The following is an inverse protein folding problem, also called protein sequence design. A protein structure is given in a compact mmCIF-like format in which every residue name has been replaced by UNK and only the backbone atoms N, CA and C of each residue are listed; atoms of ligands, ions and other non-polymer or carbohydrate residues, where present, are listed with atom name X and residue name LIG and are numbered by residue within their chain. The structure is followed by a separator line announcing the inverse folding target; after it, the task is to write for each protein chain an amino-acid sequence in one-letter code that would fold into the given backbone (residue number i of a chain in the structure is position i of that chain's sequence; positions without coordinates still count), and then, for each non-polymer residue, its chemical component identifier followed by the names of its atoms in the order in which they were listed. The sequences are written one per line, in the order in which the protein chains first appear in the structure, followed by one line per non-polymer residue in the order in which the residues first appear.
data_IF_637543316181
#
_entry.id   IF_637543316181
#
_cell.length_a   1.000
_cell.length_b   1.000
_cell.length_c   1.000
_cell.angle_alpha   90.00
_cell.angle_beta   90.00
_cell.angle_gamma   90.00
#
_symmetry.space_group_name_H-M   'P 1'
#
loop_
_entity.id
_entity.type
_entity.pdbx_description
1 polymer ?
#
# COMPACT_ATOMS: atom_id res chain seq x y z
N UNK A 1 -53.23 -15.31 -16.98
CA UNK A 1 -52.30 -16.43 -16.98
C UNK A 1 -51.21 -16.21 -17.69
N UNK A 2 -49.49 -15.41 -17.55
CA UNK A 2 -48.95 -15.21 -16.58
C UNK A 2 -48.09 -14.20 -17.21
N UNK A 3 -47.64 -12.89 -16.58
CA UNK A 3 -46.37 -12.26 -17.04
C UNK A 3 -44.60 -12.76 -17.03
N UNK A 4 -44.53 -12.75 -18.42
CA UNK A 4 -43.22 -13.01 -18.87
C UNK A 4 -42.43 -12.02 -18.51
N UNK A 5 -42.22 -11.69 -17.32
CA UNK A 5 -41.71 -10.00 -16.60
C UNK A 5 -39.83 -10.58 -16.97
N UNK A 6 -39.63 -9.52 -17.91
CA UNK A 6 -38.50 -8.25 -18.57
C UNK A 6 -37.43 -8.73 -16.49
N UNK A 7 -36.60 -9.79 -16.74
CA UNK A 7 -35.47 -9.73 -15.75
C UNK A 7 -34.57 -9.61 -15.75
N UNK A 8 -34.05 -8.65 -16.81
CA UNK A 8 -32.27 -8.81 -16.37
C UNK A 8 -31.70 -7.17 -16.71
N UNK A 9 -32.15 -6.48 -15.63
CA UNK A 9 -31.65 -5.06 -15.61
C UNK A 9 -31.42 -5.30 -14.21
N UNK A 10 -30.08 -5.80 -14.20
CA UNK A 10 -29.05 -5.87 -13.00
C UNK A 10 -27.97 -5.36 -13.27
N UNK A 11 -27.65 -4.11 -13.19
CA UNK A 11 -26.43 -3.55 -12.46
C UNK A 11 -25.23 -3.20 -13.13
N UNK A 12 -24.87 -3.03 -14.57
CA UNK A 12 -23.41 -2.20 -14.88
C UNK A 12 -23.96 -0.96 -13.93
N UNK A 13 -24.25 -0.24 -13.11
CA UNK A 13 -24.02 0.69 -12.19
C UNK A 13 -22.13 0.86 -12.08
N UNK A 14 -21.54 1.08 -13.09
CA UNK A 14 -20.38 1.46 -12.28
C UNK A 14 -19.72 0.75 -11.27
N UNK A 15 -18.76 -0.11 -12.26
CA UNK A 15 -17.16 -0.64 -11.72
C UNK A 15 -16.86 0.55 -12.22
N UNK A 16 -16.55 1.94 -11.46
CA UNK A 16 -15.33 2.78 -12.00
C UNK A 16 -14.00 2.15 -11.29
N UNK A 17 -13.42 1.53 -12.05
CA UNK A 17 -12.06 1.03 -11.73
C UNK A 17 -11.54 2.60 -11.14
N UNK A 18 -11.58 2.12 -9.91
CA UNK A 18 -10.84 3.21 -8.87
C UNK A 18 -9.38 3.79 -9.73
N UNK A 19 -9.11 4.22 -10.53
CA UNK A 19 -7.46 3.93 -11.46
C UNK A 19 -6.76 4.89 -9.98
N UNK A 20 -6.00 4.15 -9.24
CA UNK A 20 -4.86 4.69 -8.49
C UNK A 20 -4.23 5.91 -9.23
N UNK A 21 -3.91 7.15 -8.54
CA UNK A 21 -3.42 7.59 -8.95
C UNK A 21 -2.05 8.23 -8.83
N UNK A 22 -1.15 8.18 -10.09
CA UNK A 22 0.50 9.10 -9.51
C UNK A 22 0.33 10.13 -9.21
N UNK A 23 0.83 10.68 -7.89
CA UNK A 23 1.80 11.96 -7.57
C UNK A 23 2.34 12.49 -8.86
N UNK A 24 2.28 13.56 -9.54
CA UNK A 24 3.69 14.26 -10.19
C UNK A 24 4.34 14.72 -9.22
N UNK A 25 6.14 14.94 -9.51
CA UNK A 25 6.88 15.51 -8.95
C UNK A 25 7.00 16.98 -8.40
N UNK A 26 6.09 17.69 -7.80
CA UNK A 26 6.52 18.67 -7.60
C UNK A 26 6.45 18.79 -5.72
N UNK A 27 6.90 20.14 -5.11
CA UNK A 27 7.36 20.43 -3.68
C UNK A 27 5.50 19.79 -2.79
N UNK A 28 4.52 20.44 -3.63
CA UNK A 28 3.51 19.96 -2.61
C UNK A 28 3.01 18.44 -2.42
N UNK A 29 3.19 17.88 -3.53
CA UNK A 29 2.84 16.32 -3.51
C UNK A 29 3.81 15.66 -2.44
N UNK A 30 5.25 16.43 -2.38
CA UNK A 30 6.39 15.69 -1.43
C UNK A 30 5.78 15.71 -0.37
N UNK A 31 5.05 17.14 -0.12
CA UNK A 31 4.74 17.61 1.12
C UNK A 31 3.52 16.40 2.14
N UNK A 32 2.61 16.12 0.88
CA UNK A 32 1.60 14.97 0.92
C UNK A 32 1.94 13.56 1.55
N UNK A 33 3.08 12.89 1.09
CA UNK A 33 3.65 11.70 0.98
C UNK A 33 4.22 11.95 2.48
N UNK A 34 4.78 12.83 2.90
CA UNK A 34 6.12 13.19 3.81
C UNK A 34 4.94 13.46 4.69
N UNK A 35 3.86 14.02 5.13
CA UNK A 35 2.69 13.90 6.10
C UNK A 35 2.26 12.48 6.15
N UNK A 36 2.04 11.80 5.60
CA UNK A 36 1.29 10.39 5.64
C UNK A 36 2.56 9.79 5.84
N UNK A 37 3.61 9.95 5.87
CA UNK A 37 4.95 8.79 6.46
C UNK A 37 4.99 9.59 7.75
N UNK A 38 4.60 10.21 8.09
CA UNK A 38 5.11 11.22 9.56
C UNK A 38 3.62 10.40 10.31
N UNK A 39 2.69 10.83 9.59
CA UNK A 39 1.43 10.22 10.34
C UNK A 39 1.84 8.51 10.88
N UNK A 40 2.22 7.84 9.75
CA UNK A 40 3.07 6.57 10.21
C UNK A 40 3.88 6.20 11.12
N UNK A 41 4.83 7.08 11.31
CA UNK A 41 5.52 6.85 12.27
C UNK A 41 5.40 7.49 13.70
N UNK A 42 4.33 8.40 13.85
CA UNK A 42 3.55 8.90 14.72
C UNK A 42 2.92 7.67 15.48
N UNK A 43 2.09 6.74 14.49
CA UNK A 43 1.24 5.90 15.11
C UNK A 43 1.92 4.62 15.46
N UNK A 44 3.45 4.37 14.87
CA UNK A 44 4.02 3.06 15.48
C UNK A 44 4.48 3.60 16.62
N UNK A 45 5.23 4.69 16.83
CA UNK A 45 5.41 5.35 18.28
C UNK A 45 4.72 5.15 18.77
N UNK A 46 3.75 5.09 18.87
CA UNK A 46 2.87 5.17 20.03
C UNK A 46 2.06 3.57 20.72
N UNK A 47 2.69 3.00 19.99
CA UNK A 47 2.51 1.25 19.83
C UNK A 47 0.83 0.34 19.12
N UNK A 48 0.95 1.32 17.97
CA UNK A 48 -0.33 0.84 16.87
C UNK A 48 0.49 -0.53 16.25
N UNK A 49 -0.48 -1.37 15.82
CA UNK A 49 0.18 -2.45 15.76
C UNK A 49 -0.09 -2.67 14.06
N UNK A 50 1.19 -2.89 13.03
CA UNK A 50 0.96 -3.54 12.21
C UNK A 50 -0.01 -4.52 11.68
N UNK A 51 -0.76 -4.25 11.18
CA UNK A 51 -1.76 -5.94 10.60
C UNK A 51 -1.36 -6.18 9.27
N UNK A 52 -1.28 -7.25 9.02
CA UNK A 52 -0.99 -7.82 7.89
C UNK A 52 -2.05 -8.90 7.63
N UNK A 53 -2.35 -8.35 5.89
CA UNK A 53 -3.70 -9.06 5.40
C UNK A 53 -3.63 -10.41 4.79
N UNK A 54 -4.41 -11.42 4.79
CA UNK A 54 -4.13 -12.56 4.87
C UNK A 54 -3.12 -13.22 3.44
N UNK A 55 -3.45 -12.32 2.63
CA UNK A 55 -2.36 -12.05 1.35
C UNK A 55 -0.88 -11.50 1.57
N UNK A 56 -1.19 -10.70 1.96
CA UNK A 56 0.41 -10.19 2.82
C UNK A 56 1.22 -11.20 3.53
N UNK A 57 0.53 -12.28 4.61
CA UNK A 57 1.45 -12.77 5.52
C UNK A 57 1.70 -13.81 4.89
N UNK A 58 0.84 -14.43 3.57
CA UNK A 58 1.40 -15.75 2.78
C UNK A 58 2.40 -15.28 2.10
N UNK A 59 2.46 -14.07 1.59
CA UNK A 59 3.93 -13.13 1.38
C UNK A 59 5.00 -13.35 1.63
N UNK A 60 4.84 -13.10 2.92
CA UNK A 60 5.84 -12.55 4.03
C UNK A 60 6.66 -14.08 4.49
N UNK A 61 5.54 -14.94 4.44
CA UNK A 61 6.28 -16.48 4.52
C UNK A 61 6.92 -16.61 3.60
N UNK A 62 6.79 -16.56 2.23
CA UNK A 62 7.41 -16.62 1.10
C UNK A 62 8.83 -16.05 1.42
N UNK A 63 8.76 -14.83 1.75
CA UNK A 63 9.92 -13.41 1.44
C UNK A 63 11.20 -14.38 2.53
N UNK A 64 10.18 -14.59 3.86
CA UNK A 64 11.21 -15.57 4.96
C UNK A 64 11.91 -16.50 4.67
N UNK A 65 10.98 -17.69 4.21
CA UNK A 65 12.02 -19.17 3.60
C UNK A 65 12.71 -18.65 2.69
N UNK A 66 12.78 -17.50 1.49
CA UNK A 66 13.76 -17.05 0.56
C UNK A 66 14.92 -16.04 0.91
N UNK A 67 14.81 -15.10 1.94
CA UNK A 67 15.63 -14.54 2.17
C UNK A 67 15.69 -13.89 3.63
N UNK A 68 14.95 -14.70 4.43
CA UNK A 68 15.07 -14.31 5.63
C UNK A 68 14.39 -13.01 6.03
N UNK A 69 13.48 -12.55 5.58
CA UNK A 69 12.88 -11.05 5.59
C UNK A 69 11.65 -11.61 6.60
N UNK A 70 11.62 -10.92 7.83
CA UNK A 70 10.80 -10.67 9.09
C UNK A 70 9.43 -9.60 8.87
N UNK A 71 8.98 -9.65 10.04
CA UNK A 71 7.84 -8.72 9.88
C UNK A 71 9.23 -7.77 10.65
N UNK A 72 9.69 -7.41 11.46
CA UNK A 72 10.48 -6.33 12.29
C UNK A 72 11.50 -5.80 11.12
N UNK A 73 11.85 -6.13 9.96
CA UNK A 73 12.35 -5.43 8.65
C UNK A 73 12.06 -4.76 7.59
N UNK A 74 10.65 -5.41 8.05
CA UNK A 74 9.19 -4.60 6.83
C UNK A 74 9.13 -3.61 8.19
N UNK A 75 8.88 -3.54 9.49
CA UNK A 75 8.81 -2.42 9.55
C UNK A 75 9.85 -1.11 10.18
N UNK A 76 10.82 -1.69 10.19
CA UNK A 76 12.45 -0.85 10.10
C UNK A 76 12.29 -0.41 8.97
N UNK A 77 11.70 -1.21 7.46
CA UNK A 77 11.65 -0.67 5.89
C UNK A 77 10.46 0.25 6.15
N UNK A 78 9.73 0.27 7.00
CA UNK A 78 9.03 1.44 6.96
C UNK A 78 8.74 2.62 8.15
N UNK A 79 9.95 2.37 8.89
CA UNK A 79 10.08 3.11 9.64
C UNK A 79 11.20 4.64 8.79
N UNK A 80 12.15 3.40 8.29
CA UNK A 80 13.02 4.64 7.39
C UNK A 80 12.81 4.83 6.24
N UNK A 81 11.41 4.98 5.85
CA UNK A 81 10.74 5.27 4.43
C UNK A 81 10.73 7.28 4.39
N UNK A 82 11.10 7.48 3.29
CA UNK A 82 11.12 9.23 2.79
C UNK A 82 10.46 9.12 1.52
N UNK A 83 10.22 10.68 1.41
CA UNK A 83 9.43 10.80 0.06
C UNK A 83 9.82 10.08 -0.43
N UNK A 84 11.58 10.12 -1.09
CA UNK A 84 12.09 9.34 -2.49
C UNK A 84 11.99 8.00 -2.53
N UNK A 85 11.21 7.59 -1.59
CA UNK A 85 10.96 6.11 -1.50
C UNK A 85 9.64 5.65 -2.21
N UNK A 86 8.59 6.89 -2.69
CA UNK A 86 7.50 7.06 -3.33
C UNK A 86 7.46 6.61 -4.76
N UNK A 87 6.76 5.43 -4.75
CA UNK A 87 6.13 4.98 -6.01
C UNK A 87 4.63 5.16 -6.83
N UNK A 88 3.88 4.98 -6.30
CA UNK A 88 2.35 5.12 -6.50
C UNK A 88 1.49 5.52 -5.52
N UNK A 89 0.76 6.35 -5.29
CA UNK A 89 -0.87 6.18 -4.86
C UNK A 89 -1.19 6.95 -3.59
N UNK A 90 -1.72 7.91 -3.59
CA UNK A 90 -2.67 8.18 -2.10
C UNK A 90 -4.16 8.37 -2.36
N UNK A 91 -4.28 6.94 -2.77
CA UNK A 91 -5.93 6.34 -3.38
C UNK A 91 -6.76 5.95 -2.04
N UNK A 92 -8.15 6.73 -1.65
CA UNK A 92 -8.43 5.95 -1.01
C UNK A 92 -9.06 4.19 -1.38
N UNK A 93 -8.98 3.75 -0.01
CA UNK A 93 -9.19 1.91 0.28
C UNK A 93 -10.44 1.88 -1.12
N UNK A 94 -10.41 0.03 -1.04
CA UNK A 94 -11.59 -0.23 -2.22
C UNK A 94 -12.66 0.19 -1.34
N UNK A 95 -12.88 0.52 -0.30
CA UNK A 95 -14.45 0.98 0.07
C UNK A 95 -14.16 2.58 0.95
N UNK A 96 -13.26 3.34 0.32
CA UNK A 96 -12.83 4.90 0.61
C UNK A 96 -12.77 5.04 1.95
N UNK A 97 -12.27 4.31 3.16
CA UNK A 97 -12.04 4.48 4.59
C UNK A 97 -10.70 5.13 4.74
N UNK A 98 -10.16 4.52 4.01
CA UNK A 98 -8.42 5.13 4.10
C UNK A 98 -7.97 5.53 2.90
N UNK A 99 -6.40 5.88 3.19
CA UNK A 99 -5.60 6.09 2.00
C UNK A 99 -4.28 4.88 2.48
N UNK A 100 -3.98 4.46 1.02
CA UNK A 100 -3.37 4.10 0.59
C UNK A 100 -2.11 4.50 -0.28
N UNK A 101 -0.60 4.53 -0.11
CA UNK A 101 0.44 4.81 -0.76
C UNK A 101 0.95 3.09 -1.09
N UNK A 102 2.22 3.01 -2.28
CA UNK A 102 2.88 2.52 -2.49
C UNK A 102 4.30 3.08 -2.39
N UNK A 103 5.54 2.21 -1.87
CA UNK A 103 6.64 2.48 -1.49
C UNK A 103 7.79 1.53 -2.20
N UNK A 104 9.08 1.41 -2.48
CA UNK A 104 9.75 0.68 -2.76
C UNK A 104 11.00 1.11 -1.43
N UNK A 105 11.86 -0.29 -0.84
CA UNK A 105 12.92 -0.18 -0.17
C UNK A 105 13.71 -1.85 -0.36
N UNK A 106 14.81 -1.25 -0.16
CA UNK A 106 15.65 -2.50 -0.20
C UNK A 106 16.00 -2.85 1.85
N UNK A 107 15.23 -4.42 1.81
CA UNK A 107 14.99 -4.83 3.33
C UNK A 107 15.80 -6.16 2.80
N UNK A 108 16.06 -6.49 4.32
CA UNK A 108 17.03 -7.67 5.16
C UNK A 108 18.30 -7.64 4.50
N UNK A 109 18.78 -8.94 5.17
CA UNK A 109 20.69 -8.36 4.87
C UNK A 109 20.99 -8.57 3.35
N UNK A 110 20.24 -9.43 2.96
CA UNK A 110 20.29 -9.04 1.29
C UNK A 110 20.32 -8.20 0.39
N UNK A 111 19.68 -7.42 0.71
CA UNK A 111 19.19 -5.66 0.30
C UNK A 111 18.40 -5.88 -0.71
N UNK A 112 16.86 -7.00 -0.22
CA UNK A 112 15.84 -7.46 -1.57
C UNK A 112 15.43 -6.30 -1.87
N UNK A 113 15.26 -5.86 -2.86
CA UNK A 113 14.50 -4.78 -3.44
C UNK A 113 12.72 -5.36 -3.62
N UNK A 114 11.52 -5.03 -2.64
CA UNK A 114 10.46 -5.11 -2.23
C UNK A 114 9.66 -3.76 -2.93
N UNK A 115 9.06 -3.87 -3.31
CA UNK A 115 7.56 -3.00 -3.32
C UNK A 115 6.32 -3.45 -2.44
N UNK A 116 6.28 -2.46 -1.33
CA UNK A 116 4.89 -2.53 -0.59
C UNK A 116 3.61 -1.37 -0.59
N UNK A 117 3.12 -1.59 -0.02
CA UNK A 117 1.65 -0.74 -0.24
C UNK A 117 0.93 -0.86 1.22
N UNK A 118 0.61 0.17 2.11
CA UNK A 118 0.42 0.23 3.19
C UNK A 118 -0.69 1.60 3.15
N UNK A 119 -1.91 1.60 3.82
CA UNK A 119 -2.71 2.34 4.51
C UNK A 119 -2.65 2.86 5.87
N UNK A 120 -3.60 3.91 6.21
CA UNK A 120 -4.55 4.18 7.48
C UNK A 120 -5.43 3.94 8.13
N UNK A 121 -5.90 3.32 8.34
CA UNK A 121 -7.57 2.96 8.94
C UNK A 121 -7.77 3.86 10.06
N UNK A 122 -8.70 4.93 10.05
CA UNK A 122 -9.25 5.65 10.79
C UNK A 122 -10.13 5.19 11.94
N UNK A 123 -10.92 3.94 11.88
CA UNK A 123 -11.59 3.23 13.17
C UNK A 123 -10.73 2.16 13.39
N UNK A 124 -9.84 2.27 14.63
CA UNK A 124 -9.04 1.55 15.31
C UNK A 124 -7.61 1.32 15.24
N UNK A 125 -6.86 1.86 13.64
CA UNK A 125 -5.75 2.62 13.72
C UNK A 125 -4.88 1.71 13.09
N UNK A 126 -5.13 0.65 11.99
CA UNK A 126 -4.69 -0.41 11.61
C UNK A 126 -3.74 0.55 10.15
N UNK A 127 -2.98 -0.14 10.11
CA UNK A 127 -1.79 -0.01 8.97
C UNK A 127 -1.84 -1.64 8.09
N UNK A 128 -2.91 -1.24 6.96
CA UNK A 128 -3.00 -2.52 6.13
C UNK A 128 -2.52 -2.28 4.83
N UNK A 129 -2.03 -3.68 4.35
CA UNK A 129 -1.89 -4.38 3.45
C UNK A 129 0.10 -4.51 2.90
N UNK A 130 0.14 -5.14 2.77
CA UNK A 130 1.45 -5.79 1.58
C UNK A 130 1.27 -6.26 0.42
N UNK A 131 1.90 -5.80 -0.29
CA UNK A 131 1.90 -6.42 -1.66
C UNK A 131 3.41 -6.68 -2.49
N UNK A 132 3.84 -7.70 -1.83
CA UNK A 132 5.67 -8.02 -2.42
C UNK A 132 5.59 -8.49 -3.54
N UNK A 133 5.89 -7.41 -4.11
CA UNK A 133 6.86 -7.93 -5.87
C UNK A 133 8.43 -7.50 -5.67
N UNK A 134 8.89 -8.64 -5.36
CA UNK A 134 10.38 -8.56 -6.14
C UNK A 134 10.65 -7.79 -7.76
N UNK A 135 11.19 -6.29 -7.39
CA UNK A 135 11.15 -5.82 -9.26
C UNK A 135 11.38 -6.54 -9.99
N UNK A 136 10.27 -7.78 -11.01
CA UNK A 136 10.60 -8.41 -11.93
C UNK A 136 10.10 -7.29 -13.52
N UNK A 137 8.92 -6.26 -12.64
CA UNK A 137 9.08 -5.17 -13.99
C UNK A 137 9.25 -4.02 -12.72
N UNK A 138 9.69 -3.13 -13.32
CA UNK A 138 10.16 -2.09 -12.53
C UNK A 138 9.02 -1.15 -12.83
N UNK A 139 8.21 -0.34 -11.78
CA UNK A 139 7.51 0.91 -11.82
C UNK A 139 8.26 1.85 -12.12
N UNK A 140 7.55 3.37 -12.92
CA UNK A 140 8.16 4.42 -12.91
C UNK A 140 8.27 5.34 -11.33
N UNK A 141 9.52 5.80 -11.12
CA UNK A 141 9.51 6.30 -9.76
C UNK A 141 9.49 7.94 -9.91
N UNK A 142 8.23 8.47 -9.41
CA UNK A 142 7.48 9.79 -9.88
C UNK A 142 8.29 10.69 -9.36
N UNK A 143 9.05 10.65 -8.14
CA UNK A 143 9.60 11.75 -7.38
C UNK A 143 11.32 11.55 -7.87
N UNK A 144 12.10 10.84 -8.47
CA UNK A 144 13.10 10.38 -9.39
C UNK A 144 13.03 11.00 -11.03
N UNK A 145 13.11 12.12 -11.30
CA UNK A 145 13.39 12.69 -12.27
C UNK A 145 15.11 12.66 -13.16
#
# INVERSE_FOLDING_TARGET
MGNFGFFLLYLCIGFLEKKMKTLPNTNSNKAIVQKFIDETKTRISKGVDITFTGKAQSELLDLNLLYDITVDDIEDAILNLTTENYYRGIDPSPKSDFDVCAFYANIGADHVGIYFKYGLEVDGLQILIFSNHVPKFPMNQPFKN
#
